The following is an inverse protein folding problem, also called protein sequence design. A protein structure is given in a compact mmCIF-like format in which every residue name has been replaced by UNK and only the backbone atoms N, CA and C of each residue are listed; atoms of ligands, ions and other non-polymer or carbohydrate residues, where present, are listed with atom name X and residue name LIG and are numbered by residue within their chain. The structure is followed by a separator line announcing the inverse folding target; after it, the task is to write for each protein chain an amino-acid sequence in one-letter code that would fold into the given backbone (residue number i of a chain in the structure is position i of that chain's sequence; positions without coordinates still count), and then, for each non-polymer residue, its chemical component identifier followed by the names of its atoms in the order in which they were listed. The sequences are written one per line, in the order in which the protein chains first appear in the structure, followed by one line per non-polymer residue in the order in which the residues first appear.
data_IF_082019455585
#
_entry.id   IF_082019455585
#
_cell.length_a   1.000
_cell.length_b   1.000
_cell.length_c   1.000
_cell.angle_alpha   90.00
_cell.angle_beta   90.00
_cell.angle_gamma   90.00
#
_symmetry.space_group_name_H-M   'P 1'
#
loop_
_entity.id
_entity.type
_entity.pdbx_description
1 polymer ?
#
# COMPACT_ATOMS: atom_id res chain seq x y z
N UNK A 1 25.10 21.22 2.38
CA UNK A 1 24.09 20.29 2.28
C UNK A 1 23.15 20.35 3.85
N UNK A 2 22.20 20.29 4.22
CA UNK A 2 21.12 21.02 5.25
C UNK A 2 20.45 19.90 5.99
N UNK A 3 20.59 19.47 6.26
CA UNK A 3 19.97 18.01 6.98
C UNK A 3 18.36 18.84 7.67
N UNK A 4 17.37 18.53 7.25
CA UNK A 4 15.79 18.86 8.37
C UNK A 4 16.29 18.63 8.59
N UNK A 5 15.77 19.12 10.07
CA UNK A 5 15.95 18.72 11.49
C UNK A 5 14.65 17.59 11.72
N UNK A 6 14.02 17.03 12.53
CA UNK A 6 12.86 15.67 12.47
C UNK A 6 11.50 17.16 12.94
N UNK A 7 12.08 18.30 13.41
CA UNK A 7 10.76 19.42 13.20
C UNK A 7 10.26 19.36 12.09
N UNK A 8 10.47 19.31 10.78
CA UNK A 8 9.63 19.37 9.27
C UNK A 8 9.18 18.19 8.88
N UNK A 9 9.00 17.14 9.59
CA UNK A 9 8.07 16.09 9.39
C UNK A 9 6.42 17.05 10.40
N UNK A 10 5.92 17.76 9.21
CA UNK A 10 4.90 18.20 9.89
C UNK A 10 3.87 16.96 10.24
N UNK A 11 2.40 17.34 11.00
CA UNK A 11 1.75 16.48 11.45
C UNK A 11 0.96 15.76 10.46
N UNK A 12 1.84 14.95 9.68
CA UNK A 12 1.12 14.47 8.44
C UNK A 12 0.30 12.88 9.26
N UNK A 13 -0.91 12.92 9.04
CA UNK A 13 -2.06 11.85 9.29
C UNK A 13 -2.49 11.82 8.01
N UNK A 14 -2.79 10.16 7.96
CA UNK A 14 -3.55 9.15 7.25
C UNK A 14 -4.26 8.86 7.01
N UNK A 15 -5.43 8.14 6.49
CA UNK A 15 -6.66 8.01 6.50
C UNK A 15 -7.04 6.29 5.94
N UNK A 16 -7.35 5.10 6.45
CA UNK A 16 -7.91 4.30 5.75
C UNK A 16 -9.34 4.43 4.58
N UNK A 17 -9.36 4.30 3.34
CA UNK A 17 -10.42 4.26 2.69
C UNK A 17 -10.94 3.51 2.14
N UNK A 18 -12.00 2.72 3.61
CA UNK A 18 -12.74 1.24 3.42
C UNK A 18 -14.01 1.93 2.65
N UNK A 19 -13.90 0.73 1.47
CA UNK A 19 -15.11 0.96 0.62
C UNK A 19 -16.20 0.05 0.48
N UNK A 20 -15.85 -0.97 1.39
CA UNK A 20 -17.23 -1.74 1.79
C UNK A 20 -18.00 -1.05 2.71
N UNK A 21 -19.21 -0.49 2.03
CA UNK A 21 -20.47 -0.03 2.64
C UNK A 21 -21.17 0.26 1.28
N UNK A 22 -22.68 0.57 1.72
CA UNK A 22 -23.92 0.23 1.09
C UNK A 22 -24.24 2.15 0.68
N UNK A 23 -24.33 3.12 1.87
CA UNK A 23 -24.02 4.27 1.85
C UNK A 23 -22.80 5.31 1.33
N UNK A 24 -22.02 5.00 1.24
CA UNK A 24 -20.67 5.75 0.99
C UNK A 24 -20.91 7.04 0.38
N UNK A 25 -20.20 8.33 0.33
CA UNK A 25 -19.82 8.94 -0.73
C UNK A 25 -19.16 8.69 -1.94
N UNK A 26 -19.38 9.55 -3.46
CA UNK A 26 -18.42 8.84 -4.16
C UNK A 26 -17.18 9.11 -4.15
N UNK A 27 -15.96 8.55 -4.59
CA UNK A 27 -14.46 8.63 -4.08
C UNK A 27 -14.20 10.37 -4.51
N UNK A 28 -14.57 10.86 -5.50
CA UNK A 28 -14.56 12.26 -5.87
C UNK A 28 -14.99 12.96 -4.05
N UNK A 29 -15.77 12.73 -3.90
CA UNK A 29 -16.28 13.84 -2.34
C UNK A 29 -15.42 13.24 -1.80
N UNK A 30 -15.38 11.74 -1.33
CA UNK A 30 -14.43 11.84 -0.43
C UNK A 30 -13.06 12.45 -0.68
N UNK A 31 -11.96 12.07 -1.40
CA UNK A 31 -11.19 12.82 -2.05
C UNK A 31 -11.43 14.54 -1.66
N UNK A 32 -12.81 15.29 -1.89
CA UNK A 32 -12.47 16.32 -1.53
C UNK A 32 -12.77 16.59 0.20
N UNK A 33 -12.93 15.51 0.40
CA UNK A 33 -13.27 15.74 1.90
C UNK A 33 -12.04 15.52 2.90
N UNK A 34 -11.16 14.67 2.25
CA UNK A 34 -9.54 14.27 2.78
C UNK A 34 -8.69 15.72 2.70
N UNK A 35 -8.96 16.56 1.30
CA UNK A 35 -8.17 17.78 1.00
C UNK A 35 -9.33 19.06 1.90
N UNK A 36 -10.62 19.16 2.26
CA UNK A 36 -10.85 19.93 3.45
C UNK A 36 -10.73 19.91 5.02
N UNK A 37 -9.99 18.28 5.12
CA UNK A 37 -9.61 18.33 6.76
C UNK A 37 -7.87 18.26 6.61
N UNK A 38 -7.30 18.66 5.52
CA UNK A 38 -5.80 18.39 5.27
C UNK A 38 -5.30 17.13 5.61
N UNK A 39 -5.82 16.40 5.02
CA UNK A 39 -5.58 14.39 5.54
C UNK A 39 -4.64 14.60 4.13
N UNK A 40 -3.38 14.02 4.25
CA UNK A 40 -2.33 13.89 3.13
C UNK A 40 -2.01 12.81 2.62
N UNK A 41 -2.34 11.60 3.16
CA UNK A 41 -2.13 10.66 3.27
C UNK A 41 -2.72 9.71 3.57
N UNK A 42 -3.68 8.97 2.30
CA UNK A 42 -4.57 7.70 2.18
C UNK A 42 -3.86 5.95 1.98
N UNK A 43 -4.71 5.31 2.68
CA UNK A 43 -4.18 3.71 1.91
C UNK A 43 -5.78 2.80 1.23
N UNK A 44 -5.88 2.49 0.80
CA UNK A 44 -6.80 1.47 -0.64
C UNK A 44 -5.83 0.30 -0.30
N UNK A 45 -7.35 -0.44 0.20
CA UNK A 45 -7.01 -1.81 0.27
C UNK A 45 -6.99 -2.81 -0.84
N UNK A 46 -7.54 -2.50 -1.83
CA UNK A 46 -7.49 -2.67 -2.79
C UNK A 46 -7.18 -1.75 -4.49
N UNK A 47 -7.16 -2.04 -5.82
CA UNK A 47 -6.92 -0.97 -6.96
C UNK A 47 -7.92 -0.53 -7.08
N UNK A 48 -8.79 -0.26 -6.65
CA UNK A 48 -10.01 0.40 -7.13
C UNK A 48 -10.06 1.85 -8.30
N UNK A 49 -10.94 0.99 -9.21
CA UNK A 49 -10.44 2.02 -10.78
C UNK A 49 -10.84 3.32 -10.23
N UNK A 50 -12.19 3.69 -9.79
CA UNK A 50 -13.00 5.04 -9.56
C UNK A 50 -12.21 5.87 -8.49
N UNK A 51 -11.65 5.04 -7.27
CA UNK A 51 -10.86 6.17 -6.26
C UNK A 51 -9.38 6.39 -6.66
N UNK A 52 -8.96 5.34 -7.64
CA UNK A 52 -7.38 5.59 -8.27
C UNK A 52 -7.96 6.99 -9.16
N UNK A 53 -8.66 7.11 -9.78
CA UNK A 53 -9.33 7.94 -10.64
C UNK A 53 -9.46 9.48 -10.16
N UNK A 54 -9.94 9.53 -9.14
CA UNK A 54 -10.42 10.74 -8.04
C UNK A 54 -9.24 11.14 -7.79
N UNK A 55 -8.11 10.22 -7.52
CA UNK A 55 -7.45 10.73 -6.83
C UNK A 55 -5.83 11.59 -7.60
N UNK A 56 -6.21 11.44 -9.25
CA UNK A 56 -5.79 12.32 -10.15
C UNK A 56 -5.51 13.87 -9.58
N UNK A 57 -4.12 14.18 -9.40
CA UNK A 57 -3.95 15.68 -9.63
C UNK A 57 -4.64 16.27 -7.73
N UNK A 58 -4.70 15.55 -7.02
CA UNK A 58 -5.00 15.45 -5.77
C UNK A 58 -4.03 16.22 -4.75
N UNK A 59 -2.93 15.27 -5.21
CA UNK A 59 -1.29 15.66 -3.93
C UNK A 59 -1.45 14.62 -2.80
N UNK A 60 -2.62 13.69 -2.66
CA UNK A 60 -2.73 12.89 -1.47
C UNK A 60 -1.43 11.96 -2.04
N UNK A 61 -1.17 11.04 -0.76
CA UNK A 61 -0.02 10.19 -1.15
C UNK A 61 -0.86 8.73 -0.88
N UNK A 62 -0.54 7.52 -1.61
CA UNK A 62 -1.41 6.15 -1.62
C UNK A 62 -0.75 5.58 -0.70
N UNK A 63 -0.98 4.43 -0.27
CA UNK A 63 -0.58 3.06 0.07
C UNK A 63 -1.55 2.44 -0.74
N UNK A 64 -1.43 1.13 -1.51
CA UNK A 64 -1.75 0.76 -2.84
C UNK A 64 -2.06 -0.67 -2.22
N UNK A 65 -3.35 -1.61 -1.37
CA UNK A 65 -2.97 -2.67 -1.48
C UNK A 65 -3.35 -3.62 -2.14
N UNK A 66 -3.05 -4.72 -2.44
CA UNK A 66 -3.44 -5.86 -3.64
C UNK A 66 -4.16 -6.59 -2.73
N UNK A 67 -5.12 -7.42 -3.73
CA UNK A 67 -6.08 -8.07 -3.16
C UNK A 67 -5.33 -9.83 -1.91
N UNK A 68 -5.66 -9.95 -0.92
CA UNK A 68 -5.03 -10.96 -0.87
C UNK A 68 -5.33 -12.41 -1.53
N UNK A 69 -6.55 -12.53 -2.24
CA UNK A 69 -6.86 -13.13 -3.08
C UNK A 69 -5.95 -13.76 -4.62
N UNK A 70 -5.09 -12.23 -4.68
CA UNK A 70 -4.75 -12.19 -6.10
C UNK A 70 -2.65 -12.71 -5.37
N UNK A 71 -2.54 -13.16 -4.00
CA UNK A 71 -0.80 -13.41 -3.35
C UNK A 71 -0.23 -14.78 -4.26
N UNK A 72 -1.40 -15.56 -4.43
CA UNK A 72 -0.64 -17.14 -5.24
C UNK A 72 -0.36 -16.50 -6.13
N UNK A 73 -0.91 -15.79 -7.30
CA UNK A 73 -0.83 -15.42 -8.54
C UNK A 73 0.19 -14.26 -8.43
N UNK A 74 0.20 -13.59 -8.01
CA UNK A 74 1.97 -12.21 -7.57
C UNK A 74 3.09 -13.06 -7.33
N UNK A 75 2.65 -14.14 -6.85
CA UNK A 75 3.50 -15.00 -5.74
C UNK A 75 4.50 -15.81 -7.20
N UNK A 76 3.68 -17.05 -7.88
CA UNK A 76 3.64 -17.27 -9.05
C UNK A 76 4.37 -17.14 -10.12
N UNK A 77 3.73 -15.80 -11.11
CA UNK A 77 3.76 -15.64 -12.19
C UNK A 77 4.48 -14.15 -12.27
N UNK A 78 5.28 -14.08 -12.65
CA UNK A 78 6.28 -12.71 -12.18
C UNK A 78 4.95 -11.87 -13.86
N UNK A 79 5.05 -12.04 -14.79
CA UNK A 79 4.42 -11.83 -15.97
C UNK A 79 2.63 -10.88 -15.36
N UNK A 80 1.97 -11.98 -14.33
CA UNK A 80 0.73 -11.60 -13.65
C UNK A 80 0.83 -10.23 -12.86
N UNK A 81 2.50 -10.16 -12.29
CA UNK A 81 3.01 -8.91 -11.29
C UNK A 81 2.63 -7.71 -12.29
N UNK A 82 3.87 -7.80 -13.88
CA UNK A 82 3.57 -7.02 -14.56
C UNK A 82 2.61 -6.37 -15.11
N UNK A 83 1.37 -7.46 -14.91
CA UNK A 83 0.31 -7.09 -15.28
C UNK A 83 -0.85 -6.48 -14.67
N UNK A 84 -0.57 -6.06 -13.42
CA UNK A 84 -1.33 -5.88 -12.25
C UNK A 84 -0.71 -4.45 -12.34
N UNK A 85 0.54 -4.27 -12.59
CA UNK A 85 1.27 -2.48 -12.35
C UNK A 85 1.04 -2.02 -13.44
N UNK A 86 1.11 -2.39 -14.88
CA UNK A 86 0.48 -2.29 -15.50
C UNK A 86 -1.01 -1.41 -15.67
N UNK A 87 -2.12 -2.24 -15.26
CA UNK A 87 -3.44 -1.91 -15.05
C UNK A 87 -3.75 -0.59 -14.08
N UNK A 88 -3.29 -1.06 -12.89
CA UNK A 88 -3.52 -0.29 -11.43
C UNK A 88 -2.25 0.28 -10.98
N UNK A 89 -1.14 0.46 -11.42
CA UNK A 89 -0.31 1.85 -11.58
C UNK A 89 0.24 2.88 -12.34
N UNK A 90 0.32 1.89 -13.39
CA UNK A 90 1.37 2.73 -14.62
C UNK A 90 0.76 3.50 -15.15
N UNK A 91 -0.76 3.60 -15.08
CA UNK A 91 -1.81 4.37 -16.06
C UNK A 91 -1.79 6.00 -14.98
N UNK A 92 -1.88 5.57 -13.68
CA UNK A 92 -2.53 6.72 -12.69
C UNK A 92 -1.04 7.33 -11.98
N UNK A 93 0.19 6.68 -12.20
CA UNK A 93 1.22 7.57 -11.87
C UNK A 93 1.98 8.53 -12.02
N UNK A 94 1.24 9.43 -13.32
CA UNK A 94 1.64 10.52 -13.79
C UNK A 94 1.18 11.35 -12.55
N UNK A 95 0.01 11.08 -12.22
CA UNK A 95 -1.14 11.88 -11.84
C UNK A 95 -1.30 11.72 -10.19
N UNK A 96 -0.73 10.49 -9.68
CA UNK A 96 -0.81 9.93 -8.83
C UNK A 96 -0.05 9.26 -7.66
N UNK A 97 0.42 10.30 -6.39
CA UNK A 97 1.79 9.93 -6.14
C UNK A 97 1.88 8.61 -4.56
N UNK A 98 1.97 7.56 -5.65
CA UNK A 98 2.11 6.03 -4.92
C UNK A 98 3.32 6.06 -4.34
N UNK A 99 3.32 5.59 -2.66
CA UNK A 99 4.09 6.08 -1.69
C UNK A 99 4.69 4.39 -1.57
N UNK A 100 3.16 3.45 -1.53
CA UNK A 100 3.43 2.07 -1.18
C UNK A 100 2.71 1.14 -2.20
N UNK A 101 3.57 -0.14 -2.21
CA UNK A 101 2.09 -0.88 -2.68
C UNK A 101 2.22 -2.04 -1.61
N UNK A 102 1.13 -2.47 -1.33
CA UNK A 102 1.30 -3.35 0.39
C UNK A 102 0.71 -5.02 -0.41
N UNK A 103 1.90 -5.85 -0.61
CA UNK A 103 1.01 -7.16 -0.87
C UNK A 103 0.88 -8.00 0.51
N UNK A 104 -0.71 -7.77 0.48
CA UNK A 104 -1.64 -8.75 1.20
C UNK A 104 -1.72 -7.63 2.34
N UNK A 105 -2.91 -7.92 3.16
CA UNK A 105 -3.26 -7.43 4.77
C UNK A 105 -3.25 -8.72 5.46
N UNK A 106 -2.64 -8.07 6.13
CA UNK A 106 -2.65 -9.11 8.28
C UNK A 106 -2.61 -10.94 7.84
N UNK A 107 -2.14 -11.10 6.62
CA UNK A 107 -1.88 -13.07 6.32
C UNK A 107 -0.71 -13.30 6.59
N UNK A 108 -0.43 -12.66 7.73
CA UNK A 108 0.69 -13.49 8.81
C UNK A 108 0.87 -13.39 9.98
N UNK A 109 0.83 -14.06 10.74
CA UNK A 109 0.59 -15.89 9.91
C UNK A 109 -0.45 -15.91 9.27
N UNK A 110 -0.92 -17.23 8.10
CA UNK A 110 -1.69 -17.79 7.84
C UNK A 110 -0.79 -18.46 6.50
N UNK A 111 -2.39 -19.39 5.89
CA UNK A 111 -2.08 -19.96 4.42
C UNK A 111 -1.42 -19.13 3.71
N UNK A 112 -1.81 -17.84 3.69
CA UNK A 112 -1.40 -16.73 2.15
C UNK A 112 -0.21 -16.48 2.93
N UNK A 113 0.59 -16.52 3.99
CA UNK A 113 2.30 -16.73 4.33
C UNK A 113 3.09 -16.49 3.53
N UNK A 114 3.41 -17.37 3.09
CA UNK A 114 4.41 -17.84 1.93
C UNK A 114 4.17 -17.56 0.67
N UNK A 115 3.04 -16.65 0.24
CA UNK A 115 3.39 -16.09 -1.24
C UNK A 115 3.67 -14.74 -0.75
N UNK A 116 3.56 -14.09 0.30
CA UNK A 116 3.62 -12.89 0.99
C UNK A 116 5.41 -12.18 -0.02
N UNK A 117 6.04 -12.87 0.50
CA UNK A 117 7.89 -12.67 0.10
C UNK A 117 7.55 -12.66 -1.59
N UNK A 118 7.36 -13.70 -2.09
CA UNK A 118 7.59 -13.91 -3.84
C UNK A 118 6.84 -12.78 -4.28
N UNK A 119 5.55 -12.65 -3.69
CA UNK A 119 4.61 -11.71 -4.48
C UNK A 119 5.10 -10.32 -4.27
N UNK A 120 5.85 -10.04 -2.89
CA UNK A 120 6.73 -8.54 -2.97
C UNK A 120 7.76 -8.62 -4.04
N UNK A 121 8.78 -9.84 -4.59
CA UNK A 121 9.74 -9.67 -5.23
C UNK A 121 9.56 -9.37 -6.60
N UNK A 122 8.21 -10.37 -7.02
CA UNK A 122 7.87 -10.10 -8.60
C UNK A 122 7.01 -8.70 -8.67
N UNK A 123 6.35 -8.14 -7.76
CA UNK A 123 5.95 -6.85 -7.99
C UNK A 123 7.03 -5.75 -7.78
N UNK A 124 7.91 -5.61 -6.85
CA UNK A 124 9.18 -4.73 -7.14
C UNK A 124 9.99 -4.84 -8.27
N UNK A 125 10.27 -5.50 -8.55
CA UNK A 125 10.50 -6.37 -10.01
C UNK A 125 9.86 -5.38 -11.41
N UNK A 126 8.75 -5.45 -11.47
CA UNK A 126 7.02 -5.35 -12.24
C UNK A 126 7.90 -3.64 -12.45
N UNK A 127 7.64 -3.26 -11.16
CA UNK A 127 7.61 -1.80 -10.36
C UNK A 127 8.95 -0.80 -10.95
N UNK A 128 9.75 -1.41 -11.33
CA UNK A 128 10.88 -0.92 -10.98
C UNK A 128 11.07 -1.12 -13.08
N UNK A 129 10.65 -2.16 -13.58
CA UNK A 129 10.73 -1.86 -15.20
C UNK A 129 9.98 -1.44 -15.59
N UNK A 130 8.55 -1.15 -15.24
CA UNK A 130 7.63 0.28 -15.65
C UNK A 130 8.10 1.24 -15.74
N UNK A 131 9.28 1.44 -15.50
CA UNK A 131 9.97 2.95 -15.33
C UNK A 131 8.73 3.91 -14.92
N UNK A 132 7.90 4.34 -13.80
CA UNK A 132 6.75 4.71 -13.19
C UNK A 132 7.64 6.37 -12.36
N UNK A 133 7.57 7.07 -12.66
CA UNK A 133 7.75 7.87 -12.51
C UNK A 133 9.44 8.37 -12.35
N UNK A 134 9.80 9.40 -11.93
CA UNK A 134 11.20 9.83 -10.79
C UNK A 134 11.58 8.86 -9.91
N UNK A 135 10.88 7.90 -9.18
CA UNK A 135 10.99 7.21 -8.30
C UNK A 135 9.81 6.01 -8.22
N UNK A 136 9.73 4.64 -8.30
CA UNK A 136 9.01 3.65 -8.29
C UNK A 136 8.24 3.80 -6.44
N UNK A 137 7.21 3.36 -6.17
CA UNK A 137 7.03 3.15 -5.30
C UNK A 137 6.87 2.07 -4.26
N UNK A 138 7.76 2.33 -2.83
CA UNK A 138 8.15 0.74 -2.05
C UNK A 138 7.04 -0.23 -1.85
N UNK A 139 7.72 -1.42 -2.28
CA UNK A 139 7.15 -2.53 -1.58
C UNK A 139 7.04 -2.80 -0.63
N UNK A 140 5.81 -3.48 0.08
CA UNK A 140 5.78 -3.88 1.98
C UNK A 140 5.27 -4.49 1.92
N UNK A 141 4.30 -5.14 3.15
CA UNK A 141 3.11 -6.06 3.62
C UNK A 141 2.64 -5.29 4.88
N UNK A 142 1.16 -5.62 5.29
CA UNK A 142 0.59 -5.15 6.13
C UNK A 142 0.80 -6.32 6.84
N UNK A 143 1.30 -6.27 8.54
CA UNK A 143 0.51 -7.09 9.40
C UNK A 143 -0.06 -6.66 10.82
N UNK A 144 -0.73 -7.68 11.49
CA UNK A 144 -1.75 -7.52 12.18
C UNK A 144 -0.46 -7.62 13.64
N UNK A 145 -0.30 -7.43 14.97
CA UNK A 145 -0.33 -7.53 16.47
C UNK A 145 0.60 -8.83 16.26
N UNK A 146 -0.58 -9.88 15.78
CA UNK A 146 -0.44 -11.55 16.26
C UNK A 146 1.07 -12.26 15.74
N UNK A 147 1.47 -11.37 14.56
CA UNK A 147 2.74 -11.65 14.74
C UNK A 147 3.81 -11.82 15.61
N UNK A 148 3.76 -11.31 17.10
CA UNK A 148 4.40 -11.06 18.19
C UNK A 148 4.50 -12.14 18.99
N UNK A 149 5.46 -12.99 19.51
CA UNK A 149 5.32 -13.48 20.38
C UNK A 149 5.62 -13.16 21.90
N UNK A 150 6.23 -11.99 21.81
CA UNK A 150 6.52 -11.23 23.27
C UNK A 150 6.19 -9.54 22.67
N UNK A 151 5.23 -8.80 23.20
CA UNK A 151 4.90 -7.51 23.54
C UNK A 151 5.41 -6.64 24.34
N UNK A 152 5.57 -7.34 25.67
CA UNK A 152 5.99 -6.36 26.75
C UNK A 152 7.51 -6.82 27.52
N UNK A 153 8.21 -6.00 27.82
CA UNK A 153 8.37 -5.12 27.41
C UNK A 153 8.19 -4.52 26.30
N UNK A 154 8.23 -3.35 25.42
CA UNK A 154 8.61 -3.43 24.03
C UNK A 154 9.79 -3.40 23.97
N UNK A 155 10.94 -3.54 24.52
CA UNK A 155 12.31 -3.83 24.12
C UNK A 155 12.77 -5.56 24.12
N UNK A 156 11.41 -6.09 24.62
CA UNK A 156 11.55 -7.51 24.61
C UNK A 156 10.35 -8.37 23.33
N UNK A 157 10.20 -7.33 22.40
CA UNK A 157 9.51 -7.06 21.36
C UNK A 157 10.16 -8.32 20.25
N UNK A 158 9.44 -9.55 20.09
CA UNK A 158 10.28 -10.65 19.19
C UNK A 158 9.14 -11.23 18.46
N UNK A 159 9.13 -11.29 17.06
CA UNK A 159 7.80 -12.47 16.12
C UNK A 159 8.29 -13.80 17.05
N UNK A 160 7.15 -14.31 17.04
CA UNK A 160 6.65 -15.85 17.11
C UNK A 160 7.62 -16.60 15.62
N UNK A 161 7.89 -17.45 16.52
CA UNK A 161 8.99 -18.97 15.41
C UNK A 161 8.51 -18.82 14.11
N UNK A 162 6.85 -19.08 14.07
CA UNK A 162 6.32 -19.44 12.79
C UNK A 162 5.96 -18.40 11.78
N UNK A 163 6.59 -17.03 12.16
CA UNK A 163 6.67 -15.77 10.93
C UNK A 163 7.59 -15.55 10.95
N UNK A 164 8.81 -16.16 11.29
CA UNK A 164 10.32 -15.96 10.90
C UNK A 164 10.52 -16.65 9.79
#
# INVERSE_FOLDING_TARGET
MAYKSAAEEDNIIGVNYGMKGDNLPPPSAVVQLYKSKNIRRLRLFDPNPSALLALHGSGIEVVLGTLNENLPLLASNASYASEWVAAHVTPHAPNVTFRYVSAGNEVVPGDLARHVLPAMRNLRAALRSAGVARAPPRVTTAVSSAVLRASYPPSAGAFAEEVS
#
